data_IF_864649702498
#
_entry.id   IF_864649702498
#
_cell.length_a   1.000
_cell.length_b   1.000
_cell.length_c   1.000
_cell.angle_alpha   90.00
_cell.angle_beta   90.00
_cell.angle_gamma   90.00
#
_symmetry.space_group_name_H-M   'P 1'
#
loop_
_entity.id
_entity.type
_entity.pdbx_description
1 polymer ?
#
# COMPACT_ATOMS: atom_id res chain seq x y z
N UNK A 1 66.22 17.33 44.97
CA UNK A 1 65.74 17.69 43.80
C UNK A 1 64.79 16.91 43.11
N UNK A 2 63.83 16.99 43.71
CA UNK A 2 62.58 15.65 43.39
C UNK A 2 62.28 16.23 41.99
N UNK A 3 62.34 15.35 40.79
CA UNK A 3 61.65 15.64 39.25
C UNK A 3 60.08 15.04 39.30
N UNK A 4 59.19 15.56 38.95
CA UNK A 4 58.07 15.78 39.36
C UNK A 4 57.73 14.82 37.49
N UNK A 5 57.39 14.02 37.17
CA UNK A 5 56.99 13.60 35.90
C UNK A 5 55.69 13.83 35.71
N UNK A 6 55.37 14.60 34.63
CA UNK A 6 54.15 14.71 34.40
C UNK A 6 54.22 14.16 33.05
N UNK A 7 53.18 13.16 33.29
CA UNK A 7 52.28 12.42 32.07
C UNK A 7 51.58 13.29 31.47
N UNK A 8 51.20 13.66 30.04
CA UNK A 8 50.72 14.36 29.69
C UNK A 8 49.69 13.33 28.89
N UNK A 9 48.63 13.53 29.54
CA UNK A 9 47.39 12.48 29.04
C UNK A 9 47.46 12.76 27.31
N UNK A 10 47.25 11.90 26.31
CA UNK A 10 47.20 12.36 24.99
C UNK A 10 45.49 12.03 25.05
N UNK A 11 44.66 12.57 24.59
CA UNK A 11 43.18 12.16 24.81
C UNK A 11 43.24 11.66 23.11
N UNK A 12 42.89 10.59 23.01
CA UNK A 12 42.59 9.68 21.25
C UNK A 12 41.19 10.75 20.83
N UNK A 13 41.32 10.81 19.92
CA UNK A 13 40.30 11.16 18.75
C UNK A 13 38.95 10.38 18.69
N UNK A 14 38.33 10.37 19.55
CA UNK A 14 36.93 9.64 18.94
C UNK A 14 36.48 9.74 17.85
N UNK A 15 36.50 9.32 16.51
CA UNK A 15 36.34 9.00 15.45
C UNK A 15 34.28 8.77 15.35
N UNK A 16 33.57 9.91 15.64
CA UNK A 16 32.74 9.49 15.14
C UNK A 16 32.31 8.94 13.68
N UNK A 17 31.71 7.63 13.64
CA UNK A 17 31.67 7.00 12.25
C UNK A 17 30.78 8.00 11.64
N UNK A 18 30.85 8.25 11.18
CA UNK A 18 29.89 8.95 9.41
C UNK A 18 28.48 7.70 9.40
N UNK A 19 27.61 7.78 9.19
CA UNK A 19 26.92 6.57 8.32
C UNK A 19 27.17 5.93 7.41
N UNK A 20 28.16 4.73 7.17
CA UNK A 20 27.93 4.10 6.28
C UNK A 20 26.97 4.64 5.43
N UNK A 21 27.29 4.93 4.09
CA UNK A 21 26.45 4.95 3.02
C UNK A 21 25.90 3.34 2.89
N UNK A 22 25.78 2.34 3.29
CA UNK A 22 24.80 1.43 2.46
C UNK A 22 25.03 0.84 1.42
N UNK A 23 26.24 0.21 0.73
CA UNK A 23 26.30 0.51 -0.71
C UNK A 23 25.48 -0.48 -1.12
N UNK A 24 23.89 -0.13 -1.58
CA UNK A 24 22.92 -1.29 -1.66
C UNK A 24 23.08 -1.60 -3.23
N UNK A 25 22.80 -3.68 -3.07
CA UNK A 25 23.45 -4.00 -3.88
C UNK A 25 22.32 -3.74 -5.58
N UNK A 26 23.19 -2.99 -6.65
CA UNK A 26 21.98 -2.56 -7.78
C UNK A 26 21.76 -3.41 -8.41
N UNK A 27 20.45 -3.80 -8.86
CA UNK A 27 19.82 -4.57 -9.47
C UNK A 27 19.69 -3.69 -11.11
N UNK A 28 20.00 -4.36 -12.28
CA UNK A 28 20.14 -3.82 -13.47
C UNK A 28 18.44 -4.40 -13.96
N UNK A 29 17.77 -3.23 -14.51
CA UNK A 29 16.73 -3.21 -14.95
C UNK A 29 16.33 -2.68 -16.69
N UNK A 30 15.12 -3.17 -17.18
CA UNK A 30 14.76 -3.11 -18.52
C UNK A 30 14.95 -1.83 -19.21
N UNK A 31 14.68 -0.70 -18.31
CA UNK A 31 14.58 0.64 -18.26
C UNK A 31 15.96 1.32 -18.56
N UNK A 32 17.05 0.56 -17.92
CA UNK A 32 18.34 1.10 -17.36
C UNK A 32 18.38 2.07 -16.56
N UNK A 33 17.07 2.58 -15.29
CA UNK A 33 17.10 2.64 -14.26
C UNK A 33 18.29 2.46 -13.04
N UNK A 34 18.23 3.50 -12.35
CA UNK A 34 19.05 2.91 -11.12
C UNK A 34 17.69 2.64 -10.19
N UNK A 35 18.14 0.78 -9.58
CA UNK A 35 17.31 0.29 -8.67
C UNK A 35 18.05 -0.54 -7.69
N UNK A 36 17.92 -0.70 -6.69
CA UNK A 36 18.47 -1.44 -5.39
C UNK A 36 17.38 -2.03 -4.65
N UNK A 37 17.70 -2.97 -4.21
CA UNK A 37 16.98 -4.08 -3.14
C UNK A 37 17.03 -3.24 -1.65
N UNK A 38 16.02 -2.04 -0.94
CA UNK A 38 16.08 -1.82 0.40
C UNK A 38 15.27 -2.67 1.20
N UNK A 39 14.59 -3.61 1.31
CA UNK A 39 14.11 -5.24 1.97
C UNK A 39 13.55 -6.19 1.49
N UNK A 40 13.85 -7.06 1.92
CA UNK A 40 12.99 -7.82 1.87
C UNK A 40 12.22 -8.70 2.79
N UNK A 41 10.70 -8.90 3.02
CA UNK A 41 9.98 -9.17 3.89
C UNK A 41 9.28 -10.76 4.17
N UNK A 42 8.61 -11.08 4.59
CA UNK A 42 7.91 -12.41 4.12
C UNK A 42 6.72 -12.11 5.63
N UNK A 43 5.63 -11.85 5.18
CA UNK A 43 4.74 -11.79 6.21
C UNK A 43 3.23 -12.82 6.09
N UNK A 44 2.46 -13.18 7.02
CA UNK A 44 1.36 -13.61 6.56
C UNK A 44 0.22 -12.65 7.32
N UNK A 45 -0.60 -12.33 5.96
CA UNK A 45 -1.72 -11.58 5.46
C UNK A 45 -2.84 -12.22 5.54
N UNK A 46 -3.85 -11.96 6.50
CA UNK A 46 -5.20 -12.64 6.53
C UNK A 46 -5.88 -12.74 5.19
N UNK A 47 -6.39 -14.08 4.31
CA UNK A 47 -7.10 -14.20 3.48
C UNK A 47 -6.00 -14.30 2.17
N UNK A 48 -4.71 -13.94 2.41
CA UNK A 48 -3.78 -13.93 1.49
C UNK A 48 -2.53 -15.17 1.57
N UNK A 49 -2.46 -15.64 3.03
CA UNK A 49 -1.54 -16.83 3.59
C UNK A 49 -0.04 -15.48 3.63
N UNK A 50 0.69 -16.60 2.61
CA UNK A 50 2.40 -16.10 3.15
C UNK A 50 2.60 -15.31 2.12
N UNK A 51 2.73 -14.05 1.98
CA UNK A 51 3.01 -13.01 1.36
C UNK A 51 4.52 -12.67 0.99
N UNK A 52 5.36 -12.69 -0.03
CA UNK A 52 7.01 -12.30 0.08
C UNK A 52 6.60 -10.54 -0.72
N UNK A 53 7.22 -9.85 0.50
CA UNK A 53 7.45 -8.68 -0.09
C UNK A 53 8.93 -7.94 -0.30
N UNK A 54 8.57 -7.45 -1.75
CA UNK A 54 10.48 -6.86 -2.09
C UNK A 54 10.15 -5.48 -2.14
N UNK A 55 11.11 -4.64 -1.54
CA UNK A 55 11.09 -3.70 -1.70
C UNK A 55 12.26 -3.08 -1.78
N UNK A 56 12.38 -2.43 -2.81
CA UNK A 56 12.79 -1.50 -4.23
C UNK A 56 13.12 0.17 -3.98
N UNK A 57 14.36 0.77 -4.25
CA UNK A 57 14.53 1.93 -4.14
C UNK A 57 14.96 2.39 -5.82
N UNK A 58 14.52 3.55 -6.43
CA UNK A 58 14.76 3.99 -7.68
C UNK A 58 13.92 5.72 -7.86
N UNK A 59 15.17 6.32 -7.62
CA UNK A 59 15.38 7.60 -7.41
C UNK A 59 14.26 8.41 -8.74
N UNK A 60 15.01 8.03 -9.77
CA UNK A 60 14.22 8.30 -11.09
C UNK A 60 12.60 7.91 -11.11
N UNK A 61 11.95 7.85 -10.12
CA UNK A 61 10.81 6.92 -10.05
C UNK A 61 9.38 8.37 -9.76
N UNK A 62 10.24 9.55 -9.05
CA UNK A 62 9.65 10.91 -8.85
C UNK A 62 9.25 11.44 -10.19
N UNK A 63 10.13 11.36 -11.04
CA UNK A 63 10.02 12.26 -12.42
C UNK A 63 9.35 11.51 -13.90
N UNK A 64 8.82 10.05 -13.52
CA UNK A 64 8.18 8.96 -14.10
C UNK A 64 6.41 9.07 -13.56
N UNK A 65 6.35 9.19 -12.24
CA UNK A 65 4.91 9.53 -11.54
C UNK A 65 4.61 10.97 -11.29
N UNK A 66 4.07 11.11 -12.04
CA UNK A 66 3.53 12.69 -11.66
C UNK A 66 3.11 13.20 -10.04
N UNK A 67 3.67 13.63 -9.22
CA UNK A 67 2.57 13.63 -8.04
C UNK A 67 1.54 14.78 -8.46
N UNK A 68 0.61 14.14 -7.73
CA UNK A 68 -0.78 15.04 -7.73
C UNK A 68 -0.92 16.22 -6.94
N UNK A 69 -0.34 17.48 -7.52
CA UNK A 69 -0.65 18.34 -6.44
C UNK A 69 -1.80 18.72 -5.68
N UNK A 70 -2.03 19.13 -4.93
CA UNK A 70 -3.52 19.07 -3.99
C UNK A 70 -4.32 20.46 -4.38
N UNK A 71 -3.52 20.99 -4.73
CA UNK A 71 -4.23 22.07 -5.75
C UNK A 71 -4.80 21.96 -6.91
N UNK A 72 -3.90 21.06 -7.56
CA UNK A 72 -4.70 20.59 -8.87
C UNK A 72 -6.14 19.53 -8.62
N UNK A 73 -5.42 18.77 -7.76
CA UNK A 73 -6.60 18.00 -7.10
C UNK A 73 -8.21 19.01 -6.94
N UNK A 74 -8.05 19.83 -6.36
CA UNK A 74 -8.88 20.82 -6.02
C UNK A 74 -9.76 21.43 -7.50
N UNK A 75 -8.87 21.66 -8.00
CA UNK A 75 -9.56 22.22 -9.45
C UNK A 75 -10.24 21.15 -10.35
N UNK A 76 -9.89 20.00 -10.19
CA UNK A 76 -10.53 18.83 -11.14
C UNK A 76 -11.73 17.88 -10.25
N UNK A 77 -11.93 18.12 -8.67
CA UNK A 77 -12.95 17.73 -8.16
C UNK A 77 -14.44 18.82 -8.58
N UNK A 78 -15.51 17.92 -8.47
CA UNK A 78 -16.43 18.46 -8.52
C UNK A 78 -16.75 19.43 -7.39
N UNK A 79 -17.61 20.55 -7.95
CA UNK A 79 -17.76 21.53 -6.74
C UNK A 79 -18.60 21.15 -5.76
N UNK A 80 -19.60 20.13 -5.85
CA UNK A 80 -20.23 19.57 -4.99
C UNK A 80 -19.28 19.06 -3.61
N UNK A 81 -17.99 18.09 -3.92
CA UNK A 81 -17.11 17.49 -3.22
C UNK A 81 -16.19 18.78 -2.37
N UNK A 82 -15.97 20.08 -3.57
CA UNK A 82 -14.57 20.73 -2.65
C UNK A 82 -16.11 21.69 -1.34
N UNK A 83 -17.13 22.24 -1.90
CA UNK A 83 -18.35 22.77 -0.88
C UNK A 83 -17.85 21.75 0.27
N UNK A 84 -18.45 20.75 0.64
CA UNK A 84 -18.72 19.48 1.82
C UNK A 84 -16.66 19.81 2.32
N UNK A 85 -15.82 19.63 1.85
CA UNK A 85 -14.51 19.42 2.60
C UNK A 85 -13.71 21.16 3.25
N UNK A 86 -14.54 21.99 2.92
CA UNK A 86 -14.14 23.82 2.98
C UNK A 86 -15.15 23.89 4.53
N UNK A 87 -15.78 23.04 5.23
CA UNK A 87 -17.05 23.66 6.05
C UNK A 87 -16.10 23.52 7.68
N UNK A 88 -15.03 23.84 7.70
CA UNK A 88 -13.85 23.70 8.92
C UNK A 88 -14.94 24.72 9.88
N UNK A 89 -15.97 25.10 9.76
CA UNK A 89 -16.25 26.18 10.66
C UNK A 89 -17.09 25.40 11.69
N UNK A 90 -16.33 25.71 12.91
CA UNK A 90 -16.86 25.09 14.25
C UNK A 90 -18.34 25.22 14.42
N UNK A 91 -19.16 24.15 14.51
CA UNK A 91 -20.69 24.44 14.43
C UNK A 91 -21.25 25.13 15.22
N UNK A 92 -22.70 25.84 14.60
CA UNK A 92 -22.94 26.89 15.66
C UNK A 92 -23.58 25.96 17.26
N UNK A 93 -24.44 26.47 17.81
CA UNK A 93 -24.92 26.19 18.79
C UNK A 93 -26.08 24.73 18.80
N UNK A 94 -26.57 25.42 17.74
CA UNK A 94 -27.89 24.49 17.41
C UNK A 94 -27.33 23.43 16.68
N UNK A 95 -26.69 23.29 15.72
CA UNK A 95 -26.10 21.96 14.75
C UNK A 95 -25.33 21.45 15.94
N UNK A 96 -24.82 21.96 16.84
CA UNK A 96 -23.93 20.70 17.49
C UNK A 96 -25.42 20.44 18.74
N UNK A 97 -26.12 21.16 19.04
CA UNK A 97 -27.25 20.43 19.17
C UNK A 97 -28.09 19.17 18.89
N UNK A 98 -28.18 19.67 17.55
CA UNK A 98 -28.51 18.66 16.52
C UNK A 98 -27.79 17.06 16.74
N UNK A 99 -26.66 17.56 16.84
CA UNK A 99 -25.62 16.43 16.28
C UNK A 99 -25.67 15.47 18.04
N UNK A 100 -25.78 16.30 18.91
CA UNK A 100 -25.74 15.88 20.52
C UNK A 100 -26.99 14.97 20.85
N UNK A 101 -28.26 15.65 20.14
CA UNK A 101 -29.45 14.64 20.21
C UNK A 101 -29.44 13.50 19.51
N UNK A 102 -28.67 13.81 17.99
CA UNK A 102 -28.58 12.40 17.40
C UNK A 102 -27.97 11.13 17.69
N UNK A 103 -26.56 11.56 18.45
CA UNK A 103 -25.88 10.94 19.09
C UNK A 103 -26.20 10.40 20.41
N UNK A 104 -27.29 10.63 20.86
CA UNK A 104 -27.92 10.10 22.45
C UNK A 104 -26.85 10.36 23.15
N UNK A 105 -26.65 8.99 24.03
CA UNK A 105 -26.17 8.62 24.95
C UNK A 105 -24.44 8.04 24.65
N UNK A 106 -23.90 7.94 23.04
CA UNK A 106 -22.93 7.45 23.05
C UNK A 106 -21.61 8.51 23.43
N UNK A 107 -21.01 8.09 24.62
CA UNK A 107 -20.04 8.72 25.90
C UNK A 107 -18.80 8.06 24.72
N UNK A 108 -18.06 8.79 24.12
CA UNK A 108 -16.47 7.76 23.88
C UNK A 108 -15.91 7.26 25.11
N UNK A 109 -15.87 6.59 26.09
CA UNK A 109 -14.82 6.68 26.80
C UNK A 109 -13.23 5.89 26.64
N UNK A 110 -12.92 6.95 26.95
CA UNK A 110 -10.89 6.85 26.57
C UNK A 110 -11.05 5.35 27.52
N UNK A 111 -10.11 4.67 26.67
CA UNK A 111 -9.30 3.38 26.60
C UNK A 111 -8.73 3.52 28.21
N UNK A 112 -8.20 3.33 29.46
CA UNK A 112 -7.77 3.75 30.31
C UNK A 112 -6.14 3.09 29.86
N UNK A 113 -5.09 4.07 29.47
CA UNK A 113 -3.46 4.02 29.48
C UNK A 113 -3.16 2.51 29.97
N UNK A 114 -3.05 1.29 29.65
CA UNK A 114 -2.59 -0.21 30.04
C UNK A 114 -0.87 0.66 29.58
N UNK A 115 -0.86 1.05 30.89
CA UNK A 115 0.94 1.48 30.91
C UNK A 115 1.71 0.79 29.42
N UNK A 116 2.13 1.32 28.51
CA UNK A 116 3.50 0.69 27.62
C UNK A 116 4.57 1.63 28.43
N UNK A 117 5.57 0.80 28.55
CA UNK A 117 6.65 1.72 29.65
C UNK A 117 7.22 2.94 28.71
N UNK A 118 7.74 3.93 29.93
CA UNK A 118 8.31 4.96 29.30
C UNK A 118 9.94 4.85 28.55
N UNK A 119 9.20 5.21 27.25
CA UNK A 119 10.21 5.27 26.10
C UNK A 119 10.38 6.90 26.25
N UNK A 120 11.28 7.87 26.33
CA UNK A 120 11.40 8.90 26.28
C UNK A 120 10.83 9.27 24.66
N UNK A 121 10.10 10.00 24.11
CA UNK A 121 9.82 10.34 22.64
C UNK A 121 9.93 12.00 22.34
N UNK A 122 11.06 12.50 22.10
CA UNK A 122 11.14 13.87 21.34
C UNK A 122 9.57 14.93 21.48
N UNK A 123 9.91 16.11 21.75
CA UNK A 123 8.58 16.93 21.61
C UNK A 123 8.33 17.50 20.53
N UNK A 124 8.64 16.95 19.52
CA UNK A 124 8.37 17.58 18.57
C UNK A 124 7.45 17.75 17.16
N UNK A 125 6.87 16.26 17.90
CA UNK A 125 5.48 15.94 17.26
C UNK A 125 4.10 16.57 18.11
N UNK A 126 3.46 17.64 17.91
CA UNK A 126 1.99 17.85 18.64
C UNK A 126 1.01 17.17 18.17
N UNK A 127 1.53 15.54 17.82
CA UNK A 127 0.01 14.78 17.79
C UNK A 127 -0.81 14.20 18.59
N UNK A 128 -1.85 14.12 18.45
CA UNK A 128 -2.66 13.48 20.37
C UNK A 128 -2.67 12.24 19.97
N UNK A 129 -1.86 11.46 20.45
CA UNK A 129 -1.98 9.69 20.35
C UNK A 129 -3.03 9.59 19.94
N UNK A 130 -3.22 8.66 18.66
CA UNK A 130 -4.38 8.01 18.03
C UNK A 130 -4.71 7.01 18.90
N UNK A 131 -5.50 7.24 20.17
CA UNK A 131 -6.54 6.44 20.83
C UNK A 131 -7.43 5.77 20.18
N UNK A 132 -7.16 4.92 20.13
CA UNK A 132 -8.19 3.78 19.32
C UNK A 132 -9.90 3.29 20.14
N UNK A 133 -10.80 3.91 19.15
CA UNK A 133 -11.78 4.60 19.74
C UNK A 133 -12.53 3.17 18.98
N UNK A 134 -13.26 2.14 20.14
CA UNK A 134 -13.95 1.24 20.19
C UNK A 134 -15.56 2.01 20.68
N UNK A 135 -16.29 1.85 19.68
CA UNK A 135 -18.26 2.21 20.32
C UNK A 135 -18.61 1.25 20.83
N UNK A 136 -19.15 0.95 21.69
CA UNK A 136 -20.19 -0.02 22.31
C UNK A 136 -21.30 0.33 22.83
N UNK A 137 -22.57 0.59 22.61
CA UNK A 137 -23.71 0.86 22.74
C UNK A 137 -24.25 0.58 24.31
N UNK A 138 -24.51 1.12 25.36
CA UNK A 138 -24.85 1.36 26.57
C UNK A 138 -26.48 0.94 26.33
N UNK A 139 -27.23 -0.06 26.56
CA UNK A 139 -28.68 -0.06 26.64
C UNK A 139 -28.58 -0.65 28.15
N UNK A 140 -29.87 0.59 28.82
CA UNK A 140 -30.22 -0.14 30.32
C UNK A 140 -31.69 -0.43 30.45
N UNK A 141 -31.59 -2.10 31.19
CA UNK A 141 -32.44 -3.01 31.30
C UNK A 141 -32.37 -4.42 30.86
N UNK A 142 -32.61 -5.26 31.74
CA UNK A 142 -32.20 -6.73 31.26
C UNK A 142 -33.26 -7.54 30.63
N UNK A 143 -33.06 -8.16 29.77
CA UNK A 143 -33.51 -9.57 29.58
C UNK A 143 -34.66 -9.22 27.87
N UNK A 144 -34.01 -9.75 27.17
CA UNK A 144 -34.60 -9.92 25.71
C UNK A 144 -32.91 -10.69 24.84
N UNK A 145 -33.29 -11.76 24.83
CA UNK A 145 -32.20 -13.07 23.80
C UNK A 145 -32.42 -11.63 22.52
N UNK A 146 -31.68 -11.23 21.56
CA UNK A 146 -31.38 -10.91 20.08
C UNK A 146 -31.08 -12.07 19.64
N UNK A 147 -32.61 -12.59 19.10
CA UNK A 147 -32.40 -13.53 18.26
C UNK A 147 -31.57 -13.36 16.68
N UNK A 148 -30.95 -12.67 16.43
CA UNK A 148 -30.51 -12.81 15.01
C UNK A 148 -29.82 -13.79 14.77
N UNK A 149 -29.70 -14.36 13.77
CA UNK A 149 -29.28 -15.65 12.91
C UNK A 149 -27.77 -15.33 13.15
N UNK A 150 -26.79 -16.23 13.37
CA UNK A 150 -25.64 -16.07 12.69
C UNK A 150 -25.38 -15.78 11.88
N UNK A 151 -24.05 -15.21 10.55
CA UNK A 151 -24.29 -15.18 9.57
C UNK A 151 -23.77 -16.92 8.67
N UNK A 152 -23.46 -17.61 9.03
CA UNK A 152 -23.10 -19.16 9.04
C UNK A 152 -24.83 -19.71 8.57
N UNK A 153 -25.88 -19.25 9.13
CA UNK A 153 -27.49 -19.73 8.80
C UNK A 153 -28.02 -19.11 8.11
N UNK A 154 -27.40 -17.93 6.75
CA UNK A 154 -27.64 -17.40 5.75
C UNK A 154 -27.82 -18.64 4.29
N UNK A 155 -28.77 -19.35 4.40
CA UNK A 155 -28.19 -20.47 2.97
C UNK A 155 -28.10 -19.44 1.56
N UNK A 156 -27.52 -19.16 0.97
CA UNK A 156 -27.42 -18.71 0.17
C UNK A 156 -28.83 -18.83 -1.22
N UNK A 157 -29.27 -17.96 -2.13
CA UNK A 157 -30.50 -18.29 -2.73
C UNK A 157 -29.89 -19.38 -3.67
N UNK A 158 -30.72 -20.40 -3.73
CA UNK A 158 -30.73 -21.26 -4.85
C UNK A 158 -30.92 -20.84 -6.34
N UNK A 159 -29.80 -20.00 -6.96
CA UNK A 159 -29.83 -19.91 -8.34
C UNK A 159 -29.50 -20.77 -9.39
N UNK A 160 -31.26 -21.42 -9.34
CA UNK A 160 -30.96 -22.67 -10.86
C UNK A 160 -31.01 -21.80 -12.35
N UNK A 161 -29.61 -21.21 -12.42
CA UNK A 161 -29.37 -21.34 -13.57
C UNK A 161 -29.46 -22.96 -14.88
N UNK A 162 -30.54 -22.08 -15.92
CA UNK A 162 -30.93 -23.09 -16.93
C UNK A 162 -29.87 -23.87 -17.51
N UNK A 163 -29.30 -24.77 -17.68
CA UNK A 163 -28.76 -25.67 -18.58
C UNK A 163 -28.69 -24.78 -20.12
N UNK A 164 -27.92 -24.72 -20.89
CA UNK A 164 -27.40 -24.71 -22.42
C UNK A 164 -26.72 -25.61 -22.80
N UNK A 165 -26.83 -26.61 -23.29
CA UNK A 165 -25.83 -27.61 -23.90
C UNK A 165 -25.26 -27.01 -25.40
N UNK A 166 -23.61 -26.33 -25.35
CA UNK A 166 -23.36 -26.56 -26.74
C UNK A 166 -21.71 -26.28 -27.19
N UNK A 167 -21.71 -27.77 -27.13
CA UNK A 167 -20.08 -27.97 -27.67
C UNK A 167 -19.50 -27.41 -28.76
N UNK A 168 -18.47 -27.53 -28.82
CA UNK A 168 -17.37 -27.34 -30.39
C UNK A 168 -17.63 -25.56 -30.69
N UNK A 169 -16.43 -25.19 -31.31
CA UNK A 169 -15.07 -25.69 -31.98
C UNK A 169 -13.87 -24.83 -31.83
N UNK A 170 -12.86 -25.02 -32.44
CA UNK A 170 -11.44 -24.43 -32.47
C UNK A 170 -11.51 -23.54 -33.59
N UNK A 171 -10.88 -22.45 -33.68
CA UNK A 171 -10.08 -21.75 -34.66
C UNK A 171 -9.16 -20.81 -34.66
N UNK A 172 -8.03 -21.29 -34.17
CA UNK A 172 -6.87 -20.14 -34.75
C UNK A 172 -7.43 -18.82 -36.30
N UNK A 173 -7.07 -18.08 -35.88
CA UNK A 173 -6.70 -16.94 -37.07
C UNK A 173 -5.84 -16.21 -36.53
N UNK A 174 -5.21 -15.87 -37.73
CA UNK A 174 -4.06 -14.90 -37.42
C UNK A 174 -4.42 -13.56 -38.18
N UNK A 175 -3.76 -12.44 -37.25
CA UNK A 175 -4.41 -11.13 -37.79
C UNK A 175 -3.10 -10.35 -37.76
N UNK A 176 -2.73 -10.34 -38.63
CA UNK A 176 -1.83 -9.63 -39.50
C UNK A 176 -2.33 -9.03 -40.24
N UNK A 177 -2.23 -7.42 -40.47
CA UNK A 177 -2.91 -6.41 -41.05
C UNK A 177 -4.55 -5.97 -40.69
N UNK A 178 -4.16 -4.92 -40.07
CA UNK A 178 -5.51 -3.82 -40.62
C UNK A 178 -4.57 -2.54 -41.28
N UNK A 179 -5.01 -2.74 -42.70
CA UNK A 179 -4.63 -1.99 -43.72
C UNK A 179 -5.64 -0.51 -43.16
N UNK A 180 -5.49 0.66 -42.98
CA UNK A 180 -6.37 1.45 -42.21
C UNK A 180 -7.62 1.79 -43.32
N UNK A 181 -8.58 1.87 -42.76
CA UNK A 181 -9.62 2.96 -43.33
C UNK A 181 -10.33 4.17 -43.01
N UNK A 182 -9.86 4.95 -44.32
CA UNK A 182 -10.15 6.37 -43.90
C UNK A 182 -11.75 6.97 -43.54
N UNK A 183 -11.77 7.30 -42.37
CA UNK A 183 -13.58 7.84 -42.20
C UNK A 183 -13.74 7.89 -40.58
N UNK A 184 -12.77 7.38 -39.93
CA UNK A 184 -13.69 6.82 -38.26
C UNK A 184 -13.23 8.06 -37.25
N UNK A 185 -14.26 8.99 -36.92
CA UNK A 185 -14.54 10.19 -35.80
C UNK A 185 -13.47 10.19 -35.06
N UNK A 186 -12.74 11.25 -34.90
CA UNK A 186 -11.55 11.80 -34.77
C UNK A 186 -11.81 11.91 -32.74
N UNK A 187 -11.92 10.35 -32.40
CA UNK A 187 -11.35 10.70 -30.86
C UNK A 187 -10.17 9.64 -30.48
N UNK A 188 -9.09 9.32 -29.54
CA UNK A 188 -8.74 8.25 -29.44
C UNK A 188 -8.95 6.90 -29.18
N UNK A 189 -8.84 6.21 -30.56
CA UNK A 189 -8.92 4.92 -30.51
C UNK A 189 -8.60 4.25 -28.95
N UNK A 190 -9.10 3.94 -27.27
CA UNK A 190 -8.40 3.00 -27.00
C UNK A 190 -7.82 1.95 -27.45
N UNK A 191 -6.25 1.42 -26.95
CA UNK A 191 -5.83 -0.12 -27.46
C UNK A 191 -6.84 -1.08 -27.16
N UNK A 192 -7.12 -2.09 -28.07
CA UNK A 192 -7.56 -3.25 -27.72
C UNK A 192 -7.20 -4.01 -26.89
N UNK A 193 -6.04 -3.86 -25.83
CA UNK A 193 -5.93 -4.02 -24.51
C UNK A 193 -6.22 -3.59 -23.65
N UNK A 194 -7.28 -3.52 -22.73
CA UNK A 194 -7.84 -2.62 -22.04
C UNK A 194 -6.98 -2.81 -20.37
N UNK A 195 -6.25 -3.72 -20.27
CA UNK A 195 -5.05 -4.03 -18.83
C UNK A 195 -3.50 -2.79 -19.37
N UNK A 196 -3.76 -2.89 -20.38
CA UNK A 196 -2.04 -2.02 -20.69
C UNK A 196 -2.49 -0.48 -20.33
N UNK A 197 -4.09 -0.27 -20.33
CA UNK A 197 -4.22 1.13 -19.59
C UNK A 197 -4.30 0.93 -17.75
N UNK A 198 -4.05 0.09 -17.67
CA UNK A 198 -3.87 -0.31 -15.75
C UNK A 198 -2.75 -0.71 -15.39
N UNK A 199 -1.79 -0.72 -16.25
CA UNK A 199 0.02 -0.97 -15.76
C UNK A 199 0.51 0.34 -15.37
N UNK A 200 1.02 0.26 -14.01
CA UNK A 200 1.67 1.61 -14.15
C UNK A 200 2.89 1.90 -14.87
N UNK A 201 3.72 3.33 -14.97
CA UNK A 201 4.25 3.56 -15.38
C UNK A 201 5.67 2.62 -15.50
N UNK A 202 5.84 2.14 -14.75
CA UNK A 202 7.37 1.22 -14.41
C UNK A 202 6.91 -0.23 -14.57
N UNK A 203 5.83 -0.37 -14.75
CA UNK A 203 5.48 -2.08 -14.89
C UNK A 203 6.59 -2.92 -15.37
N UNK A 204 6.88 -2.49 -16.47
CA UNK A 204 7.81 -3.25 -17.38
C UNK A 204 9.29 -3.89 -16.31
N UNK A 205 9.58 -3.00 -15.77
CA UNK A 205 10.82 -2.95 -14.86
C UNK A 205 10.06 -4.06 -13.20
N UNK A 206 8.99 -3.70 -13.06
CA UNK A 206 8.76 -4.17 -11.47
C UNK A 206 7.88 -5.74 -12.33
N UNK A 207 7.97 -5.97 -13.27
CA UNK A 207 7.64 -7.37 -13.70
C UNK A 207 9.12 -8.38 -13.91
N UNK A 208 10.31 -7.63 -14.46
CA UNK A 208 11.43 -7.79 -14.83
C UNK A 208 12.02 -8.26 -13.24
N UNK A 209 11.39 -7.12 -12.23
CA UNK A 209 12.10 -7.39 -10.56
C UNK A 209 11.82 -8.75 -10.21
N UNK A 210 10.03 -8.83 -10.48
CA UNK A 210 9.34 -10.34 -10.32
C UNK A 210 9.84 -11.44 -10.53
N UNK A 211 10.14 -11.06 -11.81
CA UNK A 211 10.66 -12.53 -12.25
C UNK A 211 12.37 -12.79 -12.29
N UNK A 212 13.04 -12.25 -12.44
CA UNK A 212 14.41 -11.90 -12.53
C UNK A 212 15.00 -12.49 -11.39
N UNK A 213 14.51 -11.40 -10.38
CA UNK A 213 14.82 -11.20 -9.28
C UNK A 213 14.14 -11.95 -7.68
N UNK A 214 12.94 -11.23 -7.36
CA UNK A 214 12.54 -12.22 -6.65
C UNK A 214 11.81 -13.63 -6.54
N UNK A 215 11.21 -14.08 -8.04
CA UNK A 215 11.12 -15.56 -8.38
C UNK A 215 11.86 -16.62 -7.99
N UNK A 216 13.24 -15.97 -8.26
CA UNK A 216 14.82 -16.94 -7.29
C UNK A 216 14.06 -17.00 -6.30
N UNK A 217 14.15 -16.62 -5.65
CA UNK A 217 14.35 -16.17 -3.80
C UNK A 217 13.44 -16.67 -3.09
N UNK A 218 11.98 -16.87 -3.61
CA UNK A 218 11.14 -17.62 -3.11
C UNK A 218 11.33 -19.46 -3.32
N UNK A 219 11.99 -19.74 -4.50
CA UNK A 219 12.11 -20.90 -4.23
C UNK A 219 12.95 -21.50 -2.99
N UNK A 220 13.94 -20.33 -2.34
CA UNK A 220 14.79 -20.98 -1.50
C UNK A 220 14.01 -21.36 -0.13
N UNK A 221 13.00 -20.55 -0.01
CA UNK A 221 11.83 -20.47 1.15
C UNK A 221 11.12 -21.56 1.20
N UNK A 222 11.12 -21.69 2.72
CA UNK A 222 10.09 -23.30 3.20
C UNK A 222 8.97 -22.85 3.98
N UNK A 223 7.92 -22.65 3.78
CA UNK A 223 6.76 -23.04 3.19
C UNK A 223 7.30 -21.66 2.34
N UNK A 224 6.78 -21.95 0.96
CA UNK A 224 6.99 -21.02 -0.50
C UNK A 224 5.78 -19.86 -0.70
N UNK A 225 6.35 -18.52 -0.33
CA UNK A 225 4.73 -17.66 -0.63
C UNK A 225 4.14 -18.04 -2.01
N UNK A 226 2.86 -17.90 -2.28
CA UNK A 226 2.26 -17.85 -3.23
C UNK A 226 1.77 -16.30 -3.92
N UNK A 227 2.32 -15.45 -3.10
CA UNK A 227 1.86 -13.85 -3.68
C UNK A 227 3.13 -13.06 -3.42
N UNK A 228 3.47 -12.72 -4.35
CA UNK A 228 4.67 -11.48 -4.32
C UNK A 228 3.98 -10.08 -3.60
N UNK A 229 4.66 -9.18 -3.42
CA UNK A 229 4.69 -7.55 -3.72
C UNK A 229 5.79 -7.13 -3.88
N UNK A 230 5.86 -6.26 -5.11
CA UNK A 230 6.91 -5.05 -5.20
C UNK A 230 6.64 -4.07 -4.78
N UNK A 231 7.29 -3.23 -4.24
CA UNK A 231 7.02 -1.91 -3.55
C UNK A 231 8.23 -1.18 -4.26
N UNK A 232 8.24 -0.08 -5.33
CA UNK A 232 8.59 1.10 -5.96
C UNK A 232 9.06 1.78 -4.95
N UNK A 233 9.81 2.44 -4.55
CA UNK A 233 9.91 4.02 -4.06
C UNK A 233 10.92 4.97 -4.07
N UNK A 234 10.72 6.01 -4.86
CA UNK A 234 11.60 7.27 -4.79
C UNK A 234 12.70 7.64 -4.13
N UNK A 235 12.60 6.68 -2.70
CA UNK A 235 13.48 7.48 -1.53
C UNK A 235 13.20 6.18 -0.87
N UNK A 236 14.55 5.92 0.20
CA UNK A 236 14.21 4.68 1.08
C UNK A 236 13.45 5.06 2.49
N UNK A 237 12.02 4.62 2.70
CA UNK A 237 11.53 4.38 3.76
C UNK A 237 11.63 3.79 4.86
N UNK A 238 11.61 4.33 6.32
CA UNK A 238 11.33 2.67 7.29
C UNK A 238 9.99 2.30 7.04
N UNK A 239 10.32 1.00 7.07
CA UNK A 239 8.47 0.13 7.45
C UNK A 239 7.54 0.47 8.48
N UNK A 240 6.44 0.76 7.62
CA UNK A 240 5.45 1.18 8.48
C UNK A 240 5.14 2.63 8.54
N UNK A 241 6.23 3.99 8.04
CA UNK A 241 5.85 4.69 8.16
C UNK A 241 5.38 5.30 6.51
N UNK A 242 4.41 6.08 6.31
CA UNK A 242 4.15 6.92 6.04
C UNK A 242 4.99 8.16 5.76
N UNK A 243 5.28 9.06 4.23
CA UNK A 243 6.01 10.26 4.00
C UNK A 243 5.73 10.63 2.71
N UNK A 244 4.74 11.57 2.19
CA UNK A 244 3.92 12.06 1.31
C UNK A 244 4.76 12.22 0.07
N UNK A 245 6.18 12.84 0.61
CA UNK A 245 6.82 13.01 0.06
C UNK A 245 7.82 12.35 -1.23
N UNK A 246 7.56 11.05 -0.34
CA UNK A 246 8.31 9.77 -1.21
C UNK A 246 7.21 8.68 -2.11
N UNK A 247 7.27 9.30 -2.87
CA UNK A 247 6.34 8.97 -4.46
C UNK A 247 7.11 6.97 -3.98
N UNK A 248 5.55 6.42 -4.12
CA UNK A 248 5.83 5.17 -3.66
C UNK A 248 4.30 4.00 -4.54
N UNK A 249 4.60 2.74 -5.76
CA UNK A 249 3.91 2.59 -6.30
C UNK A 249 4.10 0.75 -5.47
N UNK A 250 3.13 -0.19 -5.74
CA UNK A 250 2.66 -1.23 -5.66
C UNK A 250 2.21 -2.49 -6.53
N UNK A 251 3.12 -2.86 -6.72
CA UNK A 251 1.88 -4.32 -7.31
C UNK A 251 2.11 -5.23 -7.02
N UNK A 252 1.07 -6.69 -7.41
CA UNK A 252 0.83 -7.70 -6.68
C UNK A 252 1.02 -8.56 -7.57
N UNK A 253 1.38 -9.66 -7.46
CA UNK A 253 1.56 -10.71 -8.44
C UNK A 253 1.42 -12.23 -7.84
N UNK A 254 0.57 -12.85 -7.73
CA UNK A 254 0.18 -14.46 -7.90
C UNK A 254 1.28 -14.97 -8.33
N UNK A 255 1.85 -16.34 -7.67
CA UNK A 255 2.95 -17.44 -8.22
C UNK A 255 2.31 -18.59 -8.17
N UNK A 256 1.81 -19.33 -9.29
CA UNK A 256 1.49 -20.55 -9.28
C UNK A 256 2.02 -21.45 -8.26
N UNK A 257 1.76 -22.03 -7.54
CA UNK A 257 2.76 -23.68 -7.63
C UNK A 257 3.34 -24.35 -8.09
N UNK A 258 2.43 -24.92 -9.35
CA UNK A 258 3.43 -25.69 -10.11
C UNK A 258 4.26 -25.02 -11.02
N UNK A 259 4.46 -23.65 -11.42
CA UNK A 259 4.90 -22.96 -12.33
C UNK A 259 5.86 -22.30 -11.71
N UNK A 260 7.27 -21.73 -12.26
CA UNK A 260 7.85 -20.49 -12.16
C UNK A 260 7.35 -19.45 -12.63
N UNK A 261 6.53 -18.31 -12.35
CA UNK A 261 5.92 -17.60 -13.25
C UNK A 261 5.50 -16.73 -12.14
N UNK A 262 5.49 -15.10 -12.22
CA UNK A 262 4.67 -14.24 -11.78
C UNK A 262 3.34 -13.45 -12.42
N UNK A 263 2.37 -14.12 -11.84
CA UNK A 263 1.27 -13.37 -12.94
C UNK A 263 0.38 -12.01 -12.29
N UNK A 264 0.63 -11.28 -12.68
CA UNK A 264 0.41 -9.41 -12.47
C UNK A 264 -0.98 -9.57 -12.79
N UNK A 265 -1.89 -9.24 -11.26
CA UNK A 265 -2.94 -9.31 -11.28
C UNK A 265 -3.32 -7.56 -11.09
N UNK A 266 -4.00 -6.63 -11.85
CA UNK A 266 -4.47 -5.66 -11.39
C UNK A 266 -5.33 -5.47 -10.03
N UNK A 267 -5.00 -4.42 -9.49
CA UNK A 267 -5.36 -4.27 -7.99
C UNK A 267 -6.29 -2.88 -8.08
#
# INVERSE_FOLDING_TARGET
>A
MTVTLFLAQAAAPVAVGAPADAAHERVEVPSGAEVWLQEEITDRVPGMGLVARFRFVMPALEDVVPAVDPADLADHLPADMVEGMQDTRPLSPAEQAELDAALGDLVIEAVPDQGHGAGAGDPAWGGAGSSGISITPVLPGDGGEIDAPLPSELAAPDAALPGGDGAADEAGGDLAAVAGEPGAMDGPVLPAAPDLLMQDPVHRDIQFLCENYALPRLKAMNPRPTQIVISMASAPSPFGSFDPAIVQLFEGFSVPRDREACVWEPM
#
